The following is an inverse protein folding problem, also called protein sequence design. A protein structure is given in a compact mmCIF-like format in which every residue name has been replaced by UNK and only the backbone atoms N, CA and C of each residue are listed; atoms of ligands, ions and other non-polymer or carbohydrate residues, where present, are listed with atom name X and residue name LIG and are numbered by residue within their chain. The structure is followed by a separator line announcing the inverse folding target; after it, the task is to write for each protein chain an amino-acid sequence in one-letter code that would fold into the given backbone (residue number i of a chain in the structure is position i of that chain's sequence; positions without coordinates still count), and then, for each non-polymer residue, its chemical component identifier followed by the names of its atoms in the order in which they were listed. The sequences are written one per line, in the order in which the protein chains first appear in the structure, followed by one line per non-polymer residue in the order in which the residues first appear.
data_IF_813531822190
#
_entry.id   IF_813531822190
#
_cell.length_a   1.000
_cell.length_b   1.000
_cell.length_c   1.000
_cell.angle_alpha   90.00
_cell.angle_beta   90.00
_cell.angle_gamma   90.00
#
_symmetry.space_group_name_H-M   'P 1'
#
loop_
_entity.id
_entity.type
_entity.pdbx_description
1 polymer ?
#
# COMPACT_ATOMS: atom_id res chain seq x y z
N UNK A 1 -16.79 12.21 9.71
CA UNK A 1 -15.59 11.43 9.07
C UNK A 1 -14.58 12.11 8.96
N UNK A 2 -13.43 11.06 8.87
CA UNK A 2 -11.90 11.64 8.94
C UNK A 2 -12.19 12.58 7.59
N UNK A 3 -10.90 13.55 7.24
CA UNK A 3 -10.49 14.07 5.93
C UNK A 3 -9.95 12.91 5.02
N UNK A 4 -10.43 12.99 3.76
CA UNK A 4 -9.83 11.96 2.83
C UNK A 4 -8.39 11.88 2.84
N UNK A 5 -7.62 12.82 2.70
CA UNK A 5 -6.19 13.09 2.70
C UNK A 5 -5.29 11.95 3.85
N UNK A 6 -6.19 12.83 5.04
CA UNK A 6 -5.97 12.09 6.41
C UNK A 6 -6.30 10.74 6.64
N UNK A 7 -6.95 10.37 6.35
CA UNK A 7 -7.52 8.91 5.99
C UNK A 7 -6.42 7.55 5.28
N UNK A 8 -6.14 8.19 4.03
CA UNK A 8 -5.41 8.00 3.08
C UNK A 8 -3.66 7.59 4.12
N UNK A 9 -3.41 8.98 4.33
CA UNK A 9 -1.95 8.84 4.86
C UNK A 9 -1.92 8.20 6.10
N UNK A 10 -2.96 7.82 6.99
CA UNK A 10 -2.85 7.40 8.34
C UNK A 10 -3.40 5.52 7.99
N UNK A 11 -3.97 5.17 7.32
CA UNK A 11 -3.84 4.13 6.35
C UNK A 11 -2.50 3.17 6.05
N UNK A 12 -2.32 4.17 4.96
CA UNK A 12 -1.03 3.76 4.78
C UNK A 12 0.67 3.76 5.50
N UNK A 13 0.13 4.80 6.72
CA UNK A 13 1.31 4.45 7.39
C UNK A 13 1.56 3.38 8.48
N UNK A 14 -0.01 3.24 8.76
CA UNK A 14 0.25 1.99 9.87
C UNK A 14 0.21 0.61 8.80
N UNK A 15 -0.65 0.62 7.75
CA UNK A 15 -0.29 -0.97 6.73
C UNK A 15 1.40 -1.07 6.20
N UNK A 16 2.13 0.53 6.11
CA UNK A 16 3.95 0.08 5.82
C UNK A 16 4.04 -0.36 6.90
N UNK A 17 3.84 0.21 8.42
CA UNK A 17 4.32 -0.43 9.79
C UNK A 17 4.20 -1.38 9.77
N UNK A 18 3.33 -2.30 9.92
CA UNK A 18 2.91 -3.63 10.05
C UNK A 18 3.69 -4.36 9.22
N UNK A 19 3.50 -4.22 7.35
CA UNK A 19 4.05 -4.86 6.73
C UNK A 19 5.91 -4.86 6.82
N UNK A 20 6.40 -3.22 7.68
CA UNK A 20 7.86 -3.72 8.02
C UNK A 20 8.14 -4.21 9.13
N UNK A 21 7.25 -4.62 10.20
CA UNK A 21 7.69 -5.81 11.08
C UNK A 21 7.22 -6.69 10.71
N UNK A 22 6.42 -7.14 9.67
CA UNK A 22 5.96 -8.43 9.21
C UNK A 22 6.13 -8.35 7.64
N UNK A 23 7.34 -9.06 6.88
CA UNK A 23 7.63 -8.24 5.45
C UNK A 23 6.52 -9.41 4.46
N UNK A 24 6.56 -10.61 5.11
CA UNK A 24 5.28 -11.94 4.54
C UNK A 24 3.94 -11.22 4.17
N UNK A 25 3.75 -9.94 4.80
CA UNK A 25 2.23 -9.17 4.73
C UNK A 25 2.09 -8.67 3.60
N UNK A 26 1.01 -8.45 2.51
CA UNK A 26 0.21 -8.05 1.46
C UNK A 26 -0.53 -7.14 1.48
N UNK A 27 -0.62 -5.56 0.80
CA UNK A 27 -1.37 -4.90 1.16
C UNK A 27 -2.18 -5.07 -0.19
N UNK A 28 -3.55 -5.26 -0.05
CA UNK A 28 -4.72 -4.58 -1.19
C UNK A 28 -5.30 -3.64 -0.91
N UNK A 29 -5.92 -3.18 -2.31
CA UNK A 29 -7.08 -2.37 -1.79
C UNK A 29 -8.46 -2.95 -2.54
N UNK A 30 -9.28 -2.80 -1.63
CA UNK A 30 -10.37 -3.89 -1.79
C UNK A 30 -12.29 -2.72 -1.85
N UNK A 31 -12.74 -3.08 -2.32
CA UNK A 31 -13.96 -2.62 -2.38
C UNK A 31 -13.98 -0.92 -2.87
N UNK A 32 -13.18 -0.60 -4.10
CA UNK A 32 -12.77 0.61 -3.58
C UNK A 32 -14.10 1.68 -5.03
N UNK A 33 -15.44 0.59 -5.49
CA UNK A 33 -15.97 1.08 -6.66
C UNK A 33 -17.58 1.23 -6.07
N UNK A 34 -17.72 1.68 -4.65
CA UNK A 34 -19.16 1.56 -4.16
C UNK A 34 -19.95 2.93 -3.26
N UNK A 35 -18.61 3.17 -2.62
CA UNK A 35 -19.03 4.36 -2.03
C UNK A 35 -19.18 4.18 -0.67
N UNK A 36 -19.62 2.54 0.04
CA UNK A 36 -19.62 2.36 1.51
C UNK A 36 -18.11 2.16 2.06
N UNK A 37 -17.23 1.62 1.15
CA UNK A 37 -16.06 1.06 1.76
C UNK A 37 -14.62 1.07 0.80
N UNK A 38 -13.50 2.04 1.28
CA UNK A 38 -12.46 1.81 0.42
C UNK A 38 -11.07 1.32 1.71
N UNK A 39 -11.44 0.38 1.29
CA UNK A 39 -10.29 -0.53 2.20
C UNK A 39 -8.94 -0.67 2.06
N UNK A 40 -7.86 -0.35 2.43
CA UNK A 40 -6.43 -1.25 2.71
C UNK A 40 -6.74 -2.27 3.46
N UNK A 41 -6.90 -3.44 3.53
CA UNK A 41 -6.21 -4.57 3.61
C UNK A 41 -4.79 -5.07 3.46
N UNK A 42 -4.32 -5.25 5.37
CA UNK A 42 -3.24 -6.69 5.55
C UNK A 42 -3.64 -7.44 5.58
N UNK A 43 -2.97 -8.52 4.67
CA UNK A 43 -3.09 -9.61 4.56
C UNK A 43 -1.85 -10.71 4.64
N UNK A 44 -1.93 -11.69 5.52
CA UNK A 44 -0.77 -13.00 5.62
C UNK A 44 -1.54 -14.74 4.61
N UNK A 45 -0.65 -14.96 4.61
CA UNK A 45 -0.98 -16.42 3.48
C UNK A 45 -1.97 -17.38 4.69
N UNK A 46 -1.62 -16.80 5.75
CA UNK A 46 -2.97 -18.09 6.44
C UNK A 46 -4.25 -17.31 6.65
N UNK A 47 -4.01 -16.38 6.50
CA UNK A 47 -5.29 -15.78 6.86
C UNK A 47 -5.41 -14.16 8.14
N UNK A 48 -4.56 -13.28 7.86
CA UNK A 48 -4.99 -12.21 8.29
C UNK A 48 -5.82 -10.65 7.46
N UNK A 49 -6.49 -10.05 7.71
CA UNK A 49 -7.60 -9.04 6.94
C UNK A 49 -7.41 -8.08 8.25
N UNK A 50 -6.64 -7.27 8.29
CA UNK A 50 -6.61 -6.14 8.69
C UNK A 50 -7.07 -5.04 7.91
N UNK A 51 -8.31 -4.65 8.35
CA UNK A 51 -9.48 -4.08 7.04
C UNK A 51 -9.39 -2.20 7.89
N UNK A 52 -8.23 -1.93 6.94
CA UNK A 52 -8.19 -0.08 7.34
C UNK A 52 -9.14 0.61 6.16
N UNK A 53 -10.52 0.40 7.02
CA UNK A 53 -11.23 0.81 5.94
C UNK A 53 -11.95 2.58 6.13
N UNK A 54 -10.94 3.40 5.29
CA UNK A 54 -10.88 4.77 5.11
C UNK A 54 -12.44 5.54 5.81
N UNK A 55 -13.08 5.20 5.07
CA UNK A 55 -14.89 5.63 5.52
C UNK A 55 -15.63 5.47 6.51
N UNK A 56 -14.87 4.37 7.59
CA UNK A 56 -15.18 3.71 8.62
C UNK A 56 -14.22 3.07 9.48
N UNK A 57 -13.96 1.98 10.12
CA UNK A 57 -13.26 1.75 10.93
C UNK A 57 -12.38 0.56 10.65
N UNK A 58 -11.10 0.56 11.66
CA UNK A 58 -10.17 0.00 11.44
C UNK A 58 -10.62 -1.62 12.37
N UNK A 59 -10.90 -2.53 11.56
CA UNK A 59 -11.11 -3.74 11.84
C UNK A 59 -10.04 -4.86 11.49
N UNK A 60 -9.95 -5.96 12.37
CA UNK A 60 -9.53 -7.19 12.71
C UNK A 60 -10.42 -8.61 12.31
N UNK A 61 -10.51 -8.99 11.03
CA UNK A 61 -11.66 -10.09 10.69
C UNK A 61 -11.24 -11.70 10.85
N UNK A 62 -9.78 -11.75 10.48
CA UNK A 62 -9.14 -13.37 10.77
C UNK A 62 -8.04 -12.91 11.21
N UNK A 63 -7.49 -13.80 12.51
CA UNK A 63 -6.65 -14.35 12.99
C UNK A 63 -5.26 -15.46 12.14
N UNK A 64 -4.25 -15.04 12.09
CA UNK A 64 -3.23 -15.93 11.71
C UNK A 64 -2.81 -17.26 12.01
N UNK A 65 -3.45 -17.41 13.28
CA UNK A 65 -3.12 -18.45 14.25
C UNK A 65 -3.91 -19.49 14.20
N UNK A 66 -5.76 -18.57 13.91
CA UNK A 66 -6.69 -19.54 13.50
C UNK A 66 -7.75 -19.40 14.43
N UNK A 67 -7.24 -18.64 15.52
CA UNK A 67 -8.19 -18.34 16.68
C UNK A 67 -9.32 -17.07 16.43
N UNK A 68 -10.31 -16.63 16.79
CA UNK A 68 -11.41 -15.38 16.77
C UNK A 68 -10.52 -13.95 17.16
N UNK A 69 -10.53 -13.77 15.92
CA UNK A 69 -10.15 -12.28 16.49
C UNK A 69 -10.78 -11.11 17.96
N UNK A 70 -10.10 -10.88 18.87
CA UNK A 70 -10.24 -10.32 19.68
C UNK A 70 -9.83 -8.50 19.80
N UNK A 71 -11.21 -8.46 18.90
CA UNK A 71 -10.78 -6.74 18.35
C UNK A 71 -11.90 -6.05 18.10
N UNK A 72 -12.43 -4.69 19.24
CA UNK A 72 -13.48 -4.17 18.33
C UNK A 72 -13.12 -3.24 17.67
N UNK A 73 -14.13 -3.31 16.50
CA UNK A 73 -13.67 -2.08 15.50
C UNK A 73 -13.49 -0.52 16.24
N UNK A 74 -12.36 -0.31 15.83
CA UNK A 74 -11.58 1.06 16.01
C UNK A 74 -12.04 2.27 15.36
N UNK A 75 -12.33 3.39 15.70
CA UNK A 75 -12.41 4.62 14.42
C UNK A 75 -11.02 5.27 14.55
N UNK A 76 -11.60 5.62 13.01
CA UNK A 76 -9.78 6.49 13.12
C UNK A 76 -9.64 7.97 13.68
N UNK A 77 -10.60 8.36 14.15
CA UNK A 77 -10.45 9.48 15.27
C UNK A 77 -9.49 8.81 16.56
N UNK A 78 -10.10 7.80 17.04
CA UNK A 78 -9.52 7.25 18.55
C UNK A 78 -8.31 6.62 18.07
N UNK A 79 -7.86 6.25 17.14
CA UNK A 79 -6.87 5.27 16.27
C UNK A 79 -5.63 6.62 16.50
N UNK A 80 -6.10 7.82 15.65
CA UNK A 80 -4.87 8.77 15.74
C UNK A 80 -4.25 9.10 17.56
N UNK A 81 -5.32 9.11 17.90
CA UNK A 81 -4.92 9.79 19.13
C UNK A 81 -4.25 8.63 19.91
N UNK A 82 -3.86 7.68 19.51
CA UNK A 82 -2.83 6.50 19.98
C UNK A 82 -1.50 6.54 19.59
N UNK A 83 -0.29 6.36 20.27
CA UNK A 83 0.92 5.93 18.89
C UNK A 83 0.86 5.20 18.30
N UNK A 84 1.16 5.72 16.84
CA UNK A 84 1.21 4.48 16.22
C UNK A 84 2.05 3.37 16.83
N UNK A 85 3.03 2.86 17.29
CA UNK A 85 3.86 1.82 17.31
C UNK A 85 3.11 0.81 18.34
N UNK A 86 1.93 1.67 19.43
CA UNK A 86 1.78 0.81 20.57
C UNK A 86 0.03 0.23 19.45
N UNK A 87 -0.59 1.41 18.66
CA UNK A 87 -1.42 0.78 17.52
C UNK A 87 -1.23 -0.60 16.64
N UNK A 88 0.14 -0.37 16.39
CA UNK A 88 0.64 -1.45 15.70
C UNK A 88 0.85 -2.75 16.05
N UNK A 89 1.53 -2.42 17.84
CA UNK A 89 1.50 -3.99 18.40
C UNK A 89 0.02 -4.81 18.82
N UNK A 90 -1.03 -3.58 18.91
CA UNK A 90 -2.03 -4.02 19.35
C UNK A 90 -2.65 -4.89 18.19
N UNK A 91 -2.97 -4.42 16.67
CA UNK A 91 -3.04 -4.85 15.78
C UNK A 91 -2.34 -5.93 15.25
N UNK A 92 -1.48 -6.27 15.73
CA UNK A 92 -0.36 -7.53 15.54
C UNK A 92 -1.14 -8.54 16.79
N UNK A 93 -1.15 -8.10 18.13
CA UNK A 93 -1.73 -9.05 18.76
C UNK A 93 -3.24 -9.42 18.29
N UNK A 94 -4.29 -8.98 18.22
CA UNK A 94 -5.51 -8.75 17.56
C UNK A 94 -5.53 -9.67 16.49
N UNK A 95 -4.60 -9.35 15.55
CA UNK A 95 -4.21 -10.05 14.10
C UNK A 95 -3.85 -11.67 14.05
N UNK A 96 -3.25 -12.13 15.25
CA UNK A 96 -2.27 -13.27 15.97
C UNK A 96 -1.45 -13.09 15.61
N UNK A 97 -0.23 -12.06 14.93
CA UNK A 97 0.74 -11.90 14.37
C UNK A 97 1.78 -12.42 15.41
N UNK A 98 3.44 -12.72 14.99
CA UNK A 98 3.95 -12.86 15.83
C UNK A 98 4.36 -11.87 16.26
N UNK A 99 5.34 -12.22 17.73
CA UNK A 99 5.71 -10.67 18.10
C UNK A 99 6.85 -10.90 17.29
N UNK A 100 7.50 -9.71 17.30
CA UNK A 100 8.56 -9.17 16.81
C UNK A 100 9.69 -8.08 17.86
N UNK A 101 10.47 -8.82 17.82
CA UNK A 101 11.59 -8.23 18.74
C UNK A 101 12.52 -6.97 18.10
N UNK A 102 13.12 -7.17 17.17
CA UNK A 102 13.66 -6.40 16.13
C UNK A 102 12.83 -6.31 14.40
N UNK A 103 12.60 -4.73 14.10
CA UNK A 103 12.36 -4.56 12.76
C UNK A 103 13.06 -5.33 11.77
N UNK A 104 12.38 -6.41 10.77
CA UNK A 104 13.42 -6.47 9.54
C UNK A 104 13.84 -5.80 8.88
N UNK A 105 14.96 -6.44 8.03
CA UNK A 105 15.51 -5.57 7.04
C UNK A 105 13.82 -5.39 6.24
N UNK A 106 14.39 -4.27 5.21
CA UNK A 106 13.47 -4.51 4.44
C UNK A 106 13.66 -4.54 2.87
N UNK A 107 12.04 -5.47 2.67
CA UNK A 107 12.24 -6.16 1.24
C UNK A 107 11.83 -4.72 -0.03
N UNK A 108 11.56 -5.76 -1.05
CA UNK A 108 11.43 -4.85 -2.24
C UNK A 108 9.55 -3.99 -1.70
N UNK A 109 9.12 -5.44 -1.33
CA UNK A 109 7.61 -4.89 -1.02
C UNK A 109 7.93 -4.20 -0.04
N UNK A 110 7.91 -3.68 0.86
CA UNK A 110 8.33 -3.01 1.93
C UNK A 110 8.73 -2.17 1.96
N UNK A 111 9.69 -1.44 1.39
CA UNK A 111 10.21 -0.71 -0.06
C UNK A 111 8.87 0.46 -0.50
N UNK A 112 8.11 -0.91 -1.33
CA UNK A 112 7.10 -0.11 -1.97
C UNK A 112 6.22 0.56 -0.68
N UNK A 113 5.28 -0.27 -0.38
CA UNK A 113 4.60 0.44 0.55
C UNK A 113 5.25 1.76 1.57
N UNK A 114 6.37 1.82 1.97
CA UNK A 114 7.18 2.88 3.15
C UNK A 114 6.93 3.95 1.96
N UNK A 115 7.50 3.78 0.55
CA UNK A 115 7.28 4.87 -0.31
C UNK A 115 6.22 5.54 -0.23
N UNK A 116 4.80 4.40 -0.89
CA UNK A 116 3.64 5.26 -1.27
C UNK A 116 2.78 5.75 0.57
N UNK A 117 3.11 5.52 1.87
CA UNK A 117 3.33 5.66 2.81
C UNK A 117 3.77 7.15 2.94
N UNK A 118 4.83 7.46 2.52
CA UNK A 118 5.75 8.25 2.86
C UNK A 118 5.21 9.68 1.53
N UNK A 119 4.62 8.78 0.60
CA UNK A 119 3.83 10.24 -0.70
C UNK A 119 2.71 10.54 0.35
N UNK A 120 1.76 9.16 0.84
CA UNK A 120 0.32 9.56 1.51
C UNK A 120 0.56 10.99 2.13
N UNK A 121 1.68 10.80 3.28
CA UNK A 121 1.96 11.78 4.37
C UNK A 121 2.33 12.75 4.02
N UNK A 122 3.09 13.21 2.90
CA UNK A 122 3.60 14.30 1.89
C UNK A 122 2.41 14.99 1.44
N UNK A 123 1.10 14.48 1.33
CA UNK A 123 0.17 14.69 0.28
C UNK A 123 -1.21 15.60 1.63
N UNK A 124 -1.18 15.42 2.54
CA UNK A 124 -1.71 15.72 3.53
C UNK A 124 -2.74 17.34 3.63
N UNK A 125 -1.63 18.09 2.94
CA UNK A 125 -2.28 19.68 3.20
C UNK A 125 -1.61 19.88 1.38
N UNK A 126 -1.61 18.87 0.57
CA UNK A 126 -1.34 19.29 -0.69
C UNK A 126 -3.02 18.53 -1.27
N UNK A 127 -3.09 19.32 -3.28
CA UNK A 127 -3.81 17.97 -3.76
C UNK A 127 -3.61 16.85 -3.61
N UNK A 128 -5.03 15.75 -3.27
CA UNK A 128 -4.84 14.55 -2.88
C UNK A 128 -4.09 13.96 -3.87
N UNK A 129 -3.05 13.18 -3.53
CA UNK A 129 -2.96 12.07 -4.05
C UNK A 129 -3.81 10.82 -4.25
N UNK A 130 -4.04 9.82 -5.31
CA UNK A 130 -5.10 8.78 -5.60
C UNK A 130 -4.12 7.51 -5.39
N UNK A 131 -3.85 7.08 -4.40
CA UNK A 131 -3.06 5.76 -4.29
C UNK A 131 -3.92 4.41 -4.37
N UNK A 132 -4.04 3.86 -6.04
CA UNK A 132 -4.45 2.87 -7.04
C UNK A 132 -3.47 1.58 -6.95
N UNK A 133 -4.82 0.59 -6.89
CA UNK A 133 -3.98 -0.73 -7.12
C UNK A 133 -4.33 -0.89 -8.66
N UNK A 134 -4.06 -1.83 -9.52
CA UNK A 134 -3.82 -2.05 -10.88
C UNK A 134 -4.73 -3.17 -10.95
N UNK A 135 -5.45 -4.06 -10.14
CA UNK A 135 -6.72 -4.87 -10.18
C UNK A 135 -8.05 -3.26 -9.36
N UNK A 136 -8.90 -3.59 -10.04
CA UNK A 136 -10.25 -3.02 -9.45
C UNK A 136 -10.93 -4.09 -8.87
N UNK A 137 -10.60 -4.46 -7.36
CA UNK A 137 -11.33 -5.71 -6.62
C UNK A 137 -13.03 -5.22 -6.42
N UNK A 138 -13.75 -5.66 -7.31
CA UNK A 138 -15.44 -4.89 -6.51
C UNK A 138 -15.99 -6.10 -6.19
N UNK A 139 -17.00 -6.77 -4.92
CA UNK A 139 -17.86 -7.57 -5.03
C UNK A 139 -18.65 -8.09 -5.95
N UNK A 140 -18.71 -7.64 -6.84
CA UNK A 140 -19.25 -8.04 -8.44
C UNK A 140 -18.67 -7.97 -9.70
N UNK A 141 -19.46 -8.29 -10.52
CA UNK A 141 -19.04 -8.13 -12.05
C UNK A 141 -18.29 -7.03 -12.70
N UNK A 142 -17.94 -5.82 -11.81
CA UNK A 142 -17.77 -4.47 -12.49
C UNK A 142 -15.94 -5.35 -12.07
N UNK A 143 -15.19 -5.93 -11.68
CA UNK A 143 -13.97 -5.80 -11.49
C UNK A 143 -13.24 -6.09 -12.89
N UNK A 144 -11.61 -5.72 -12.49
CA UNK A 144 -11.04 -5.57 -13.45
C UNK A 144 -9.65 -4.91 -13.80
N UNK A 145 -8.97 -4.72 -14.97
CA UNK A 145 -7.82 -3.93 -15.21
C UNK A 145 -8.16 -2.42 -14.49
N UNK A 146 -7.08 -1.80 -14.18
CA UNK A 146 -7.70 -0.30 -13.80
C UNK A 146 -7.15 0.20 -14.98
N UNK A 147 -7.47 1.63 -15.60
CA UNK A 147 -6.90 2.16 -16.58
C UNK A 147 -6.20 2.77 -16.67
N UNK A 148 -5.37 3.45 -15.92
CA UNK A 148 -3.83 3.84 -15.36
C UNK A 148 -2.87 2.86 -15.91
N UNK A 149 -2.67 1.49 -15.97
CA UNK A 149 -2.19 0.42 -16.38
C UNK A 149 -1.77 0.89 -17.50
N UNK A 150 -2.39 1.43 -19.00
CA UNK A 150 -1.92 1.53 -20.15
C UNK A 150 -1.07 2.33 -20.05
N UNK A 151 -0.76 3.66 -19.54
CA UNK A 151 -0.29 5.16 -19.48
C UNK A 151 1.25 4.48 -18.88
N UNK A 152 1.70 3.44 -18.55
CA UNK A 152 2.78 2.52 -18.63
C UNK A 152 3.44 1.57 -19.25
N UNK A 153 3.90 1.98 -20.41
CA UNK A 153 3.89 1.06 -21.34
C UNK A 153 4.65 -0.97 -20.77
N UNK A 154 5.47 -0.28 -19.95
CA UNK A 154 6.33 -1.65 -19.48
C UNK A 154 5.56 -2.35 -18.91
N UNK A 155 4.41 -1.76 -18.27
CA UNK A 155 3.96 -2.22 -16.58
C UNK A 155 2.73 -2.99 -17.60
N UNK A 156 1.83 -2.04 -19.09
CA UNK A 156 1.15 -2.82 -20.02
C UNK A 156 1.18 -3.82 -20.42
N UNK A 157 2.84 -3.90 -21.29
CA UNK A 157 3.30 -5.23 -21.89
C UNK A 157 3.59 -6.14 -20.73
N UNK A 158 4.06 -5.91 -19.55
CA UNK A 158 4.11 -7.25 -18.58
C UNK A 158 3.07 -7.98 -18.34
N UNK A 159 1.77 -7.15 -17.80
CA UNK A 159 0.22 -7.69 -17.23
C UNK A 159 0.10 -8.36 -18.32
N UNK A 160 0.23 -8.10 -20.05
CA UNK A 160 -0.51 -8.51 -20.95
C UNK A 160 0.29 -9.80 -21.35
N UNK A 161 1.34 -9.80 -21.15
CA UNK A 161 2.35 -11.40 -20.93
C UNK A 161 1.77 -12.17 -20.23
N UNK A 162 1.90 -12.35 -18.79
CA UNK A 162 1.19 -12.83 -17.24
C UNK A 162 -0.49 -13.42 -17.62
N UNK A 163 -1.44 -12.32 -18.07
CA UNK A 163 -2.71 -13.13 -18.32
C UNK A 163 -2.37 -13.94 -19.17
N UNK A 164 -1.67 -13.75 -20.46
CA UNK A 164 -1.68 -15.14 -21.22
C UNK A 164 -0.90 -16.58 -20.43
N UNK A 165 -0.83 -16.24 -19.74
CA UNK A 165 0.09 -17.44 -18.65
C UNK A 165 -1.44 -17.69 -17.70
N UNK A 166 -2.34 -17.08 -17.95
CA UNK A 166 -3.36 -17.69 -16.55
C UNK A 166 -2.75 -16.87 -14.70
N UNK A 167 -1.78 -15.91 -15.31
CA UNK A 167 -1.72 -15.36 -13.74
C UNK A 167 -2.13 -13.85 -13.54
N UNK A 168 -3.00 -13.35 -12.26
CA UNK A 168 -3.30 -12.47 -12.16
C UNK A 168 -2.54 -11.50 -11.57
N UNK A 169 -1.13 -11.00 -12.08
CA UNK A 169 -0.30 -9.67 -12.64
C UNK A 169 -0.48 -8.31 -11.84
N UNK A 170 -1.85 -7.99 -11.94
CA UNK A 170 -2.31 -6.94 -11.47
C UNK A 170 -2.47 -6.31 -10.05
N UNK A 171 -2.52 -7.33 -9.09
CA UNK A 171 -2.65 -6.99 -7.66
C UNK A 171 -1.25 -6.48 -7.50
N UNK A 172 -0.05 -6.91 -7.76
CA UNK A 172 1.14 -6.63 -8.16
C UNK A 172 1.99 -4.75 -8.05
N UNK A 173 0.74 -3.90 -8.68
CA UNK A 173 1.04 -3.05 -9.71
C UNK A 173 0.01 -1.98 -8.49
N UNK A 174 0.72 -0.71 -7.98
CA UNK A 174 0.16 0.61 -7.56
C UNK A 174 0.60 1.73 -8.59
N UNK A 175 -0.03 2.88 -8.35
CA UNK A 175 -0.22 3.80 -9.11
C UNK A 175 -0.31 5.42 -7.40
N UNK A 176 0.51 5.93 -7.77
CA UNK A 176 0.01 7.14 -7.12
C UNK A 176 0.22 7.90 -7.95
N UNK A 177 -1.39 8.77 -7.79
CA UNK A 177 -1.32 10.29 -8.84
C UNK A 177 -1.36 11.05 -7.82
N UNK A 178 -1.15 12.22 -8.35
CA UNK A 178 -1.91 13.99 -8.54
C UNK A 178 -2.02 14.75 -9.30
N UNK A 179 -2.20 16.20 -9.00
CA UNK A 179 -2.40 16.79 -10.44
C UNK A 179 -0.84 17.29 -11.28
N UNK A 180 0.13 17.21 -10.39
CA UNK A 180 1.68 17.36 -10.77
C UNK A 180 2.86 16.41 -10.82
N UNK A 181 1.94 14.98 -10.42
CA UNK A 181 2.74 14.00 -9.64
C UNK A 181 2.00 12.65 -10.44
N UNK A 182 2.86 11.83 -11.03
CA UNK A 182 2.66 10.26 -11.30
C UNK A 182 4.01 9.17 -11.55
N UNK A 183 3.43 8.34 -10.36
CA UNK A 183 4.65 6.89 -10.62
C UNK A 183 3.62 5.87 -10.33
N UNK A 184 4.23 4.99 -11.22
CA UNK A 184 3.75 3.35 -10.58
C UNK A 184 4.47 2.76 -10.28
N UNK A 185 4.19 1.86 -9.03
CA UNK A 185 5.15 0.41 -8.89
C UNK A 185 4.73 -0.83 -8.82
N UNK A 186 5.62 -1.78 -9.17
CA UNK A 186 5.62 -3.09 -8.51
C UNK A 186 6.07 -3.66 -7.48
N UNK A 187 5.13 -4.28 -6.74
CA UNK A 187 5.02 -5.18 -5.19
C UNK A 187 6.59 -6.28 -5.39
N UNK A 188 6.47 -6.98 -6.27
CA UNK A 188 7.17 -7.79 -6.14
C UNK A 188 8.60 -7.82 -6.70
N UNK A 189 9.13 -6.93 -7.57
CA UNK A 189 10.35 -6.18 -7.42
C UNK A 189 10.64 -5.29 -7.10
N UNK A 190 9.49 -4.80 -6.95
CA UNK A 190 10.70 -3.31 -5.88
C UNK A 190 10.63 -2.05 -7.21
N UNK A 191 10.57 -2.58 -8.34
CA UNK A 191 10.71 -1.27 -9.58
C UNK A 191 9.81 -0.20 -9.35
N UNK A 192 10.05 1.14 -10.07
CA UNK A 192 9.16 2.43 -10.02
C UNK A 192 9.09 2.82 -11.08
N UNK A 193 8.15 3.35 -12.12
CA UNK A 193 8.28 3.61 -13.15
C UNK A 193 7.70 5.32 -13.24
N UNK A 194 8.09 6.29 -14.13
CA UNK A 194 7.42 7.40 -14.14
C UNK A 194 6.96 7.77 -15.65
N UNK A 195 6.20 8.29 -15.82
CA UNK A 195 5.33 8.47 -17.05
C UNK A 195 6.45 9.00 -18.29
N UNK A 196 7.46 9.50 -17.75
CA UNK A 196 8.50 10.19 -18.84
C UNK A 196 9.45 8.26 -19.16
N UNK A 197 8.62 7.58 -18.68
CA UNK A 197 9.59 5.88 -18.90
C UNK A 197 10.76 5.46 -18.29
N UNK A 198 11.23 6.70 -17.29
CA UNK A 198 12.42 6.07 -16.25
C UNK A 198 11.64 5.25 -15.35
N UNK A 199 12.71 4.28 -15.72
CA UNK A 199 12.61 3.34 -14.32
C UNK A 199 13.83 2.73 -12.98
N UNK A 200 13.45 2.30 -11.79
CA UNK A 200 14.23 2.51 -11.10
C UNK A 200 13.85 0.99 -10.06
N UNK A 201 15.13 0.70 -9.35
CA UNK A 201 14.98 -0.30 -8.35
C UNK A 201 15.00 0.65 -7.30
N UNK A 202 13.63 0.25 -6.37
CA UNK A 202 13.54 0.68 -4.81
C UNK A 202 14.84 0.16 -3.69
N UNK A 203 15.12 -1.21 -4.01
CA UNK A 203 15.93 -1.69 -3.28
C UNK A 203 17.45 -1.21 -3.32
N UNK A 204 18.30 -1.45 -4.79
CA UNK A 204 19.06 -0.34 -5.20
C UNK A 204 19.32 1.07 -5.17
N UNK A 205 18.48 1.45 -5.43
CA UNK A 205 18.41 2.92 -4.60
C UNK A 205 18.70 3.26 -3.16
N UNK A 206 17.87 2.40 -2.50
CA UNK A 206 17.64 2.56 -1.00
C UNK A 206 19.24 2.01 -0.50
N UNK A 207 19.65 0.89 -1.38
CA UNK A 207 21.10 0.48 -0.83
C UNK A 207 21.97 1.31 -1.21
N UNK A 208 22.09 2.31 -2.58
CA UNK A 208 23.21 3.14 -3.06
C UNK A 208 23.08 4.44 -1.96
N UNK A 209 21.98 4.73 -1.84
CA UNK A 209 21.58 5.89 -0.34
C UNK A 209 21.96 6.09 0.53
N UNK A 210 22.62 4.86 1.29
CA UNK A 210 23.25 4.49 2.30
C UNK A 210 21.76 4.26 3.33
N UNK A 211 20.53 3.46 2.56
CA UNK A 211 19.81 2.87 3.19
C UNK A 211 18.82 4.40 4.19
N UNK A 212 18.72 5.03 3.19
CA UNK A 212 17.75 5.78 3.99
C UNK A 212 16.68 6.70 3.38
N UNK A 213 15.55 6.61 4.33
CA UNK A 213 14.04 6.68 3.37
C UNK A 213 13.84 7.78 2.41
N UNK A 214 14.39 9.16 3.21
CA UNK A 214 14.24 10.47 3.07
C UNK A 214 14.92 10.37 1.07
N UNK A 215 16.40 9.79 1.01
CA UNK A 215 16.76 9.69 0.30
C UNK A 215 15.82 9.30 -0.94
N UNK A 216 15.61 7.91 -0.52
CA UNK A 216 14.60 7.02 -1.45
C UNK A 216 13.45 7.89 -2.21
N UNK A 217 12.42 8.59 -1.24
CA UNK A 217 11.50 8.86 -1.46
C UNK A 217 11.50 10.17 -2.25
N UNK A 218 12.85 11.32 -1.84
CA UNK A 218 13.58 12.32 -3.26
C UNK A 218 13.54 11.63 -4.11
N UNK A 219 13.95 10.78 -4.63
CA UNK A 219 14.43 10.70 -5.73
C UNK A 219 13.19 10.25 -6.24
N UNK A 220 11.97 9.32 -5.95
CA UNK A 220 10.87 9.20 -6.25
C UNK A 220 9.96 10.01 -6.97
N UNK A 221 10.28 10.89 -5.41
CA UNK A 221 9.06 12.66 -6.33
C UNK A 221 9.66 12.97 -7.17
N UNK A 222 10.91 13.23 -7.07
CA UNK A 222 11.84 13.48 -8.71
C UNK A 222 11.25 12.77 -10.05
N UNK A 223 10.91 11.44 -9.76
CA UNK A 223 10.75 10.46 -10.63
C UNK A 223 9.09 10.97 -10.94
N UNK A 224 8.28 11.34 -10.20
CA UNK A 224 6.78 11.71 -10.29
C UNK A 224 6.43 13.38 -11.00
N UNK A 225 7.68 13.96 -10.57
CA UNK A 225 7.30 15.25 -11.21
C UNK A 225 7.64 15.48 -12.75
N UNK A 226 8.61 14.46 -13.14
CA UNK A 226 9.35 14.65 -14.45
C UNK A 226 7.83 14.44 -15.24
N UNK A 227 7.04 15.47 -15.33
CA UNK A 227 5.87 15.40 -16.70
C UNK A 227 6.38 16.22 -17.76
N UNK A 228 5.73 15.33 -18.62
CA UNK A 228 5.95 15.99 -20.05
C UNK A 228 5.40 17.08 -20.60
#
# INVERSE_FOLDING_TARGET
MLEPTVAEAASWGLAAALARRHPELVVRREHPGGGQYDVLAVRSLQGCAVMLNRTGTIQVHKRDDGREPDWEPLSWASALELDQKDLCRQLESAAGLRSVSATPQSTQRVLVYRVLAAIAGLHILRPRVEITMGAIDTSGSFGGPAEWLVRFPEIAAIVKRDQRRGEEPRFAYWHAGARDFEVAFDVNTGDVWSLAGRRSNLLVAYTKGGRRMPALVSQVLSMGTDTR
#
